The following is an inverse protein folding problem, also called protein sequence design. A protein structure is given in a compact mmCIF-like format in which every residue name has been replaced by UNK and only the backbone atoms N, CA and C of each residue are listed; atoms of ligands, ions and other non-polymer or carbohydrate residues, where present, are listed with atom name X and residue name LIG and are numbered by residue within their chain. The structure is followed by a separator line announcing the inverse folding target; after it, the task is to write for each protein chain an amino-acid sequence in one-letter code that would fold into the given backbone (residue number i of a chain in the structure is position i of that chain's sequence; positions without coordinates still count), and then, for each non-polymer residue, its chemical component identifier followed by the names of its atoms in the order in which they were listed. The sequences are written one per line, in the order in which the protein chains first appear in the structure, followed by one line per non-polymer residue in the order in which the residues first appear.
data_IF_114952430015
#
_entry.id   IF_114952430015
#
_cell.length_a   1.000
_cell.length_b   1.000
_cell.length_c   1.000
_cell.angle_alpha   90.00
_cell.angle_beta   90.00
_cell.angle_gamma   90.00
#
_symmetry.space_group_name_H-M   'P 1'
#
loop_
_entity.id
_entity.type
_entity.pdbx_description
1 polymer ?
#
# COMPACT_ATOMS: atom_id res chain seq x y z
N UNK A 1 5.02 5.17 13.86
CA UNK A 1 5.24 6.56 13.94
C UNK A 1 5.83 7.51 13.23
N UNK A 2 7.24 7.14 12.99
CA UNK A 2 8.25 7.82 12.24
C UNK A 2 8.11 8.19 10.79
N UNK A 3 7.70 6.72 9.93
CA UNK A 3 7.21 6.73 8.38
C UNK A 3 6.04 7.96 8.41
N UNK A 4 5.10 7.82 9.16
CA UNK A 4 4.18 8.81 9.15
C UNK A 4 4.01 10.41 9.61
N UNK A 5 5.21 10.65 10.23
CA UNK A 5 6.13 11.64 10.65
C UNK A 5 6.39 12.06 9.26
N UNK A 6 7.41 11.59 8.31
CA UNK A 6 7.84 11.95 7.41
C UNK A 6 6.66 11.93 6.07
N UNK A 7 5.92 11.06 6.19
CA UNK A 7 5.26 11.34 5.36
C UNK A 7 4.54 12.85 5.24
N UNK A 8 4.14 12.97 5.98
CA UNK A 8 3.43 14.66 6.53
C UNK A 8 4.17 15.23 6.09
N UNK A 9 5.72 15.27 6.55
CA UNK A 9 6.57 16.44 6.41
C UNK A 9 6.63 16.61 4.74
N UNK A 10 6.80 15.42 4.10
CA UNK A 10 7.18 15.54 2.30
C UNK A 10 5.44 15.93 1.57
N UNK A 11 4.18 15.83 1.96
CA UNK A 11 3.37 16.23 1.85
C UNK A 11 3.10 17.93 2.05
N UNK A 12 4.21 17.76 3.31
CA UNK A 12 3.47 19.47 3.42
C UNK A 12 4.63 20.25 2.41
N UNK A 13 5.92 19.89 2.73
CA UNK A 13 6.79 20.59 1.36
C UNK A 13 6.58 20.48 0.03
N UNK A 14 5.91 19.29 -0.42
CA UNK A 14 5.02 19.53 -1.68
C UNK A 14 4.15 20.51 -1.91
N UNK A 15 3.29 20.66 -1.12
CA UNK A 15 2.08 22.01 -1.12
C UNK A 15 2.73 22.80 -0.80
N UNK A 16 4.07 23.26 -0.56
CA UNK A 16 4.64 24.72 0.06
C UNK A 16 5.68 24.72 -1.67
N UNK A 17 5.77 23.56 -2.51
CA UNK A 17 7.01 23.71 -3.19
C UNK A 17 6.16 24.08 -4.56
N UNK A 18 4.52 23.78 -4.64
CA UNK A 18 3.59 24.15 -6.02
C UNK A 18 2.82 26.10 -5.28
N UNK A 19 2.91 26.02 -4.01
CA UNK A 19 2.54 27.61 -3.62
C UNK A 19 3.80 28.31 -4.37
N UNK A 20 5.33 27.93 -3.97
CA UNK A 20 6.22 28.94 -4.43
C UNK A 20 6.91 29.08 -5.86
N UNK A 21 6.02 27.80 -6.52
CA UNK A 21 6.34 27.45 -7.86
C UNK A 21 7.52 26.72 -8.20
N UNK A 22 7.96 26.32 -7.40
CA UNK A 22 8.95 25.23 -7.60
C UNK A 22 9.31 24.45 -9.17
N UNK A 23 10.85 24.13 -9.73
CA UNK A 23 10.78 23.81 -10.45
C UNK A 23 10.37 22.44 -10.74
N UNK A 24 9.98 22.04 -11.91
CA UNK A 24 8.91 20.42 -12.20
C UNK A 24 10.26 19.52 -11.64
N UNK A 25 11.11 19.00 -11.51
CA UNK A 25 12.23 18.32 -11.26
C UNK A 25 12.20 17.98 -10.07
N UNK A 26 11.86 19.25 -8.62
CA UNK A 26 11.62 19.08 -7.54
C UNK A 26 10.98 18.73 -7.44
N UNK A 27 9.55 19.05 -7.57
CA UNK A 27 8.37 18.74 -7.41
C UNK A 27 8.10 17.40 -7.63
N UNK A 28 8.50 17.02 -8.79
CA UNK A 28 8.55 15.31 -8.93
C UNK A 28 9.15 14.27 -8.28
N UNK A 29 10.59 14.68 -7.54
CA UNK A 29 11.59 14.24 -6.71
C UNK A 29 10.55 14.41 -5.39
N UNK A 30 10.00 15.60 -5.03
CA UNK A 30 9.06 15.22 -3.30
C UNK A 30 8.28 14.39 -3.64
N UNK A 31 7.47 14.38 -4.22
CA UNK A 31 6.25 13.37 -4.82
C UNK A 31 6.76 11.93 -4.42
N UNK A 32 7.81 11.78 -5.62
CA UNK A 32 8.44 10.30 -5.91
C UNK A 32 8.17 9.73 -4.28
N UNK A 33 9.23 10.64 -3.45
CA UNK A 33 9.59 10.30 -1.85
C UNK A 33 8.49 10.38 -1.32
N UNK A 34 7.28 11.10 -1.08
CA UNK A 34 5.54 10.60 -0.51
C UNK A 34 5.43 9.12 -0.98
N UNK A 35 5.49 9.14 -2.37
CA UNK A 35 4.65 7.85 -2.49
C UNK A 35 6.16 6.70 -2.56
N UNK A 36 6.84 6.82 -1.96
CA UNK A 36 8.11 5.51 -1.45
C UNK A 36 7.52 5.34 0.04
N UNK A 37 7.74 6.67 0.63
CA UNK A 37 7.15 6.36 2.31
C UNK A 37 5.80 5.68 2.09
N UNK A 38 5.03 6.38 1.37
CA UNK A 38 3.73 5.97 1.29
C UNK A 38 3.67 4.12 1.30
N UNK A 39 4.13 3.76 0.38
CA UNK A 39 4.91 2.37 0.05
C UNK A 39 5.28 1.43 0.97
N UNK A 40 6.57 2.21 1.68
CA UNK A 40 6.69 0.95 2.63
C UNK A 40 5.79 0.96 3.68
N UNK A 41 5.29 2.54 4.05
CA UNK A 41 4.29 1.94 5.49
C UNK A 41 3.21 1.09 5.11
N UNK A 42 2.80 0.98 3.60
CA UNK A 42 1.79 -0.12 3.14
C UNK A 42 2.12 -1.88 3.65
N UNK A 43 3.68 -1.53 2.91
CA UNK A 43 4.54 -3.06 3.20
C UNK A 43 4.55 -3.46 4.62
N UNK A 44 4.61 -2.46 5.78
CA UNK A 44 4.93 -2.28 7.11
C UNK A 44 3.39 -3.12 7.65
N UNK A 45 2.56 -2.18 6.95
CA UNK A 45 1.25 -2.68 7.42
C UNK A 45 0.65 -3.82 7.06
N UNK A 46 1.22 -4.63 5.89
CA UNK A 46 0.84 -5.90 5.44
C UNK A 46 1.55 -6.67 5.82
N UNK A 47 2.52 -6.84 6.52
CA UNK A 47 3.35 -7.29 7.53
C UNK A 47 2.88 -7.48 8.79
N UNK A 48 2.56 -6.55 9.67
CA UNK A 48 2.44 -6.49 11.07
C UNK A 48 1.28 -6.45 11.21
N UNK A 49 -0.37 -6.44 10.10
CA UNK A 49 -1.38 -6.58 10.61
C UNK A 49 -2.09 -7.64 9.99
N UNK A 50 -1.74 -8.05 9.10
CA UNK A 50 -2.15 -8.99 7.80
C UNK A 50 -2.12 -10.34 8.73
N UNK A 51 -2.99 -10.96 9.27
CA UNK A 51 -3.03 -12.32 9.39
C UNK A 51 -2.25 -13.42 8.76
N UNK A 52 -0.84 -14.02 9.00
CA UNK A 52 -0.72 -15.09 8.02
C UNK A 52 -1.28 -16.39 7.52
N UNK A 53 -2.64 -15.86 8.07
CA UNK A 53 -3.39 -16.90 8.27
C UNK A 53 -4.32 -17.03 6.66
N UNK A 54 -3.71 -18.03 5.84
CA UNK A 54 -4.46 -18.47 4.40
C UNK A 54 -5.64 -19.45 4.89
N UNK A 55 -6.86 -18.58 5.37
CA UNK A 55 -8.43 -19.15 5.01
C UNK A 55 -8.71 -19.98 4.41
N UNK A 56 -8.35 -21.08 4.06
CA UNK A 56 -8.72 -21.89 2.66
C UNK A 56 -9.97 -22.47 2.99
N UNK A 57 -11.22 -22.05 1.91
CA UNK A 57 -12.36 -22.06 1.65
C UNK A 57 -11.89 -23.38 1.21
N UNK A 58 -12.50 -24.72 2.18
CA UNK A 58 -12.56 -25.96 1.57
C UNK A 58 -13.32 -25.90 0.87
N UNK A 59 -13.05 -26.58 -0.51
CA UNK A 59 -14.46 -27.06 -1.75
C UNK A 59 -15.39 -27.89 -0.78
N UNK A 60 -16.51 -28.27 -1.63
CA UNK A 60 -17.63 -28.67 -1.23
C UNK A 60 -16.97 -30.16 -1.89
N UNK A 61 -17.14 -31.47 -1.63
CA UNK A 61 -16.88 -32.19 -2.12
C UNK A 61 -17.84 -32.45 -3.38
N UNK A 62 -17.67 -32.38 -4.63
CA UNK A 62 -19.06 -32.71 -5.72
C UNK A 62 -19.47 -34.18 -5.37
N UNK A 63 -20.95 -34.37 -4.94
CA UNK A 63 -21.29 -35.84 -4.93
C UNK A 63 -21.79 -36.11 -6.11
N UNK A 64 -20.85 -37.02 -7.01
CA UNK A 64 -20.69 -37.60 -8.36
C UNK A 64 -21.91 -38.91 -7.77
N UNK A 65 -22.99 -38.59 -8.19
CA UNK A 65 -24.00 -39.66 -8.50
C UNK A 65 -23.22 -40.50 -9.66
N UNK A 66 -23.13 -41.85 -8.81
CA UNK A 66 -22.80 -42.77 -9.98
C UNK A 66 -24.00 -43.11 -10.73
N UNK A 67 -23.91 -42.80 -11.69
CA UNK A 67 -24.97 -43.53 -13.07
C UNK A 67 -24.38 -44.50 -12.86
N UNK A 68 -25.54 -45.41 -12.39
CA UNK A 68 -26.44 -46.74 -12.78
C UNK A 68 -26.96 -46.78 -13.87
N UNK A 69 -26.23 -47.04 -15.07
CA UNK A 69 -26.65 -47.94 -16.38
C UNK A 69 -25.65 -48.68 -16.95
#
# INVERSE_FOLDING_TARGET
MILLVLEIMYDSLFIYGILEGWDQQFLSFTLAMAFMIMGLMIDFYRRSFLPDVLELKKRRSKVITKLER
#
